data_IF_561725617150
#
_entry.id   IF_561725617150
#
_cell.length_a   1.000
_cell.length_b   1.000
_cell.length_c   1.000
_cell.angle_alpha   90.00
_cell.angle_beta   90.00
_cell.angle_gamma   90.00
#
_symmetry.space_group_name_H-M   'P 1'
#
loop_
_entity.id
_entity.type
_entity.pdbx_description
1 polymer ?
#
# COMPACT_ATOMS: atom_id res chain seq x y z
N UNK A 1 -12.95 18.11 -25.21
CA UNK A 1 -13.17 19.97 -24.64
C UNK A 1 -13.24 20.59 -26.12
N UNK A 2 -12.06 20.46 -26.69
CA UNK A 2 -12.18 21.02 -27.77
C UNK A 2 -13.42 21.68 -28.83
N UNK A 3 -14.71 20.98 -28.62
CA UNK A 3 -15.57 21.05 -29.86
C UNK A 3 -15.35 20.45 -31.02
N UNK A 4 -14.11 19.66 -31.28
CA UNK A 4 -14.08 18.82 -32.65
C UNK A 4 -14.94 17.44 -32.92
N UNK A 5 -15.64 16.70 -31.68
CA UNK A 5 -16.78 15.62 -31.24
C UNK A 5 -18.22 15.98 -30.64
N UNK A 6 -18.82 15.39 -31.05
CA UNK A 6 -20.22 16.20 -30.39
C UNK A 6 -20.60 15.20 -28.96
N UNK A 7 -19.95 13.78 -29.24
CA UNK A 7 -20.00 13.10 -27.85
C UNK A 7 -19.30 11.78 -28.32
N UNK A 8 -18.84 11.31 -26.78
CA UNK A 8 -18.09 10.30 -26.99
C UNK A 8 -18.64 9.18 -26.02
N UNK A 9 -18.06 8.20 -25.88
CA UNK A 9 -18.56 6.99 -24.95
C UNK A 9 -17.25 6.65 -24.03
N UNK A 10 -17.17 7.08 -22.96
CA UNK A 10 -16.30 6.41 -22.06
C UNK A 10 -16.90 5.86 -20.79
N UNK A 11 -15.54 5.04 -20.23
CA UNK A 11 -16.02 4.30 -18.64
C UNK A 11 -15.97 5.80 -17.70
N UNK A 12 -17.39 5.76 -16.79
CA UNK A 12 -17.34 6.33 -16.01
C UNK A 12 -16.23 6.72 -14.96
N UNK A 13 -15.72 6.14 -14.59
CA UNK A 13 -14.50 6.46 -13.84
C UNK A 13 -13.18 7.53 -14.73
N UNK A 14 -13.30 7.15 -16.09
CA UNK A 14 -12.72 8.34 -16.81
C UNK A 14 -13.43 9.22 -17.37
N UNK A 15 -14.22 9.67 -17.13
CA UNK A 15 -15.53 10.17 -17.02
C UNK A 15 -15.73 11.65 -15.60
N UNK A 16 -15.87 10.61 -14.71
CA UNK A 16 -15.51 11.19 -13.63
C UNK A 16 -14.24 12.03 -13.46
N UNK A 17 -13.13 11.41 -13.94
CA UNK A 17 -11.45 12.05 -14.00
C UNK A 17 -11.41 13.27 -15.02
N UNK A 18 -12.44 13.24 -15.66
CA UNK A 18 -12.58 14.53 -16.82
C UNK A 18 -13.58 15.51 -16.45
N UNK A 19 -14.50 15.18 -15.53
CA UNK A 19 -15.64 16.11 -14.97
C UNK A 19 -14.56 16.71 -14.30
N UNK A 20 -13.79 16.19 -13.29
CA UNK A 20 -13.21 16.97 -12.25
C UNK A 20 -11.85 17.68 -12.46
N UNK A 21 -11.77 17.76 -13.84
CA UNK A 21 -10.30 18.24 -14.62
C UNK A 21 -11.00 20.23 -15.92
N UNK A 22 -12.24 19.49 -16.20
CA UNK A 22 -13.01 20.16 -17.18
C UNK A 22 -14.49 20.63 -16.41
N UNK A 23 -15.02 21.75 -16.64
CA UNK A 23 -16.28 21.68 -16.80
C UNK A 23 -17.04 21.86 -17.65
N UNK A 24 -16.76 21.53 -19.15
CA UNK A 24 -17.31 21.54 -20.33
C UNK A 24 -18.13 20.23 -20.55
N UNK A 25 -17.82 19.25 -20.00
CA UNK A 25 -17.98 17.97 -20.48
C UNK A 25 -19.65 17.77 -19.37
N UNK A 26 -20.75 16.83 -20.02
CA UNK A 26 -21.70 16.64 -19.40
C UNK A 26 -21.91 15.38 -19.39
N UNK A 27 -22.67 14.32 -18.40
CA UNK A 27 -22.86 13.28 -18.31
C UNK A 27 -24.63 13.67 -18.99
N UNK A 28 -25.23 12.31 -19.85
CA UNK A 28 -26.38 11.94 -20.68
C UNK A 28 -27.00 11.41 -20.24
N UNK A 29 -26.25 9.87 -20.60
CA UNK A 29 -27.08 8.34 -20.51
C UNK A 29 -26.02 7.74 -20.07
N UNK A 30 -26.58 7.10 -18.67
CA UNK A 30 -25.95 5.54 -18.68
C UNK A 30 -26.15 4.62 -19.10
N UNK A 31 -25.26 3.93 -19.64
CA UNK A 31 -25.30 2.42 -20.62
C UNK A 31 -24.96 0.96 -19.91
N UNK A 32 -25.96 0.33 -19.91
CA UNK A 32 -26.14 -0.67 -18.81
C UNK A 32 -25.52 -1.53 -17.88
N UNK A 33 -25.35 -2.70 -17.52
CA UNK A 33 -24.68 -3.32 -16.50
C UNK A 33 -23.16 -3.09 -15.89
N UNK A 34 -22.58 -3.26 -14.92
CA UNK A 34 -21.32 -2.95 -14.31
C UNK A 34 -20.45 -3.99 -14.75
N UNK A 35 -19.84 -3.71 -15.69
CA UNK A 35 -18.89 -4.82 -16.03
C UNK A 35 -17.50 -4.80 -15.28
N UNK A 36 -17.09 -6.13 -15.11
CA UNK A 36 -16.09 -5.92 -14.05
C UNK A 36 -14.72 -5.71 -14.59
N UNK A 37 -13.92 -4.87 -14.24
CA UNK A 37 -12.06 -4.89 -15.11
C UNK A 37 -11.40 -6.03 -14.92
N UNK A 38 -10.80 -7.24 -15.93
CA UNK A 38 -10.00 -8.26 -15.78
C UNK A 38 -9.03 -8.25 -16.38
N UNK A 39 -8.27 -8.76 -15.49
CA UNK A 39 -7.00 -8.89 -16.60
C UNK A 39 -6.57 -10.27 -17.56
N UNK A 40 -6.49 -9.78 -18.83
CA UNK A 40 -6.60 -10.45 -19.74
C UNK A 40 -5.10 -11.33 -19.78
N UNK A 41 -5.15 -13.02 -20.19
CA UNK A 41 -3.93 -13.49 -20.32
C UNK A 41 -4.13 -14.67 -21.61
N UNK A 42 -3.35 -14.63 -22.15
CA UNK A 42 -3.44 -15.82 -23.36
C UNK A 42 -3.82 -17.06 -22.81
N UNK A 43 -5.13 -17.90 -23.64
CA UNK A 43 -5.64 -18.35 -23.26
C UNK A 43 -4.94 -20.62 -22.90
N UNK A 44 -3.84 -20.24 -23.69
CA UNK A 44 -2.62 -21.33 -23.34
C UNK A 44 -2.19 -21.13 -21.58
N UNK A 45 -2.13 -20.33 -20.97
CA UNK A 45 -1.21 -19.85 -19.58
C UNK A 45 -2.29 -19.78 -18.51
N UNK A 46 -2.48 -20.52 -18.20
CA UNK A 46 -3.33 -21.20 -17.00
C UNK A 46 -2.69 -20.99 -16.02
N UNK A 47 -1.45 -21.19 -15.73
CA UNK A 47 -0.53 -20.84 -14.15
C UNK A 47 -0.80 -19.77 -14.06
N UNK A 48 -0.25 -18.56 -15.29
CA UNK A 48 -0.26 -17.23 -14.76
C UNK A 48 -1.81 -16.73 -14.39
N UNK A 49 -2.76 -17.13 -15.20
CA UNK A 49 -4.12 -17.12 -15.00
C UNK A 49 -4.29 -17.11 -13.28
N UNK A 50 -3.87 -18.12 -12.73
CA UNK A 50 -4.05 -18.95 -11.15
C UNK A 50 -3.08 -17.79 -10.30
N UNK A 51 -2.12 -17.52 -10.90
CA UNK A 51 -1.32 -16.86 -9.94
C UNK A 51 -1.19 -15.07 -9.97
N UNK A 52 -2.45 -14.54 -11.06
CA UNK A 52 -2.77 -13.97 -10.99
C UNK A 52 -4.28 -13.53 -10.35
N UNK A 53 -4.86 -13.89 -10.23
CA UNK A 53 -6.46 -14.50 -9.31
C UNK A 53 -5.80 -14.61 -8.12
N UNK A 54 -5.37 -15.39 -7.22
CA UNK A 54 -4.94 -15.20 -6.08
C UNK A 54 -3.94 -14.19 -5.82
N UNK A 55 -3.43 -13.26 -6.39
CA UNK A 55 -2.56 -11.85 -6.39
C UNK A 55 -3.94 -10.70 -6.14
N UNK A 56 -4.77 -11.01 -7.32
CA UNK A 56 -6.04 -10.33 -7.07
C UNK A 56 -6.68 -9.97 -5.70
N UNK A 57 -7.08 -11.52 -5.40
CA UNK A 57 -7.57 -11.60 -4.31
C UNK A 57 -7.06 -10.75 -3.08
N UNK A 58 -5.57 -11.25 -3.29
CA UNK A 58 -5.10 -10.82 -1.60
C UNK A 58 -5.11 -9.44 -1.73
N UNK A 59 -4.76 -8.70 -2.94
CA UNK A 59 -4.39 -7.16 -2.79
C UNK A 59 -6.15 -6.15 -3.04
N UNK A 60 -6.95 -6.67 -2.94
CA UNK A 60 -8.29 -6.45 -2.94
C UNK A 60 -9.10 -6.40 -2.17
N UNK A 61 -8.21 -7.40 -0.88
CA UNK A 61 -8.89 -7.39 0.68
C UNK A 61 -7.59 -6.51 1.48
N UNK A 62 -6.59 -6.23 1.15
CA UNK A 62 -5.56 -5.12 1.57
C UNK A 62 -5.73 -3.83 1.53
N UNK A 63 -5.49 -3.36 2.87
CA UNK A 63 -5.18 -1.88 3.75
C UNK A 63 -4.59 -0.92 2.27
N UNK A 64 -3.66 -1.31 1.83
CA UNK A 64 -2.51 -0.88 0.43
C UNK A 64 -4.02 -0.55 -0.79
N UNK A 65 -4.75 -1.65 -1.06
CA UNK A 65 -5.81 -1.56 -1.90
C UNK A 65 -6.73 -0.31 -1.87
N UNK A 66 -7.34 -0.50 -0.39
CA UNK A 66 -8.27 0.71 -0.09
C UNK A 66 -7.79 2.04 -0.28
N UNK A 67 -6.64 2.32 0.40
CA UNK A 67 -5.62 3.45 0.07
C UNK A 67 -5.52 4.15 -1.25
N UNK A 68 -4.86 3.20 -1.90
CA UNK A 68 -4.93 2.94 -3.46
C UNK A 68 -6.48 3.38 -4.17
N UNK A 69 -7.29 2.64 -4.17
CA UNK A 69 -9.28 2.74 -3.87
C UNK A 69 -9.66 3.80 -3.47
N UNK A 70 -8.94 4.75 -2.97
CA UNK A 70 -9.34 5.97 -2.29
C UNK A 70 -8.97 6.85 -3.10
N UNK A 71 -7.53 7.11 -3.40
CA UNK A 71 -6.65 8.30 -4.14
C UNK A 71 -7.41 8.21 -5.59
N UNK A 72 -7.55 7.00 -6.41
CA UNK A 72 -7.99 6.71 -7.57
C UNK A 72 -9.75 6.51 -6.72
N UNK A 73 -9.93 5.22 -6.66
CA UNK A 73 -11.24 5.31 -6.85
C UNK A 73 -12.58 5.70 -6.41
N UNK A 74 -12.62 6.90 -5.59
CA UNK A 74 -13.58 7.10 -4.57
C UNK A 74 -13.88 9.27 -4.48
N UNK A 75 -15.21 9.60 -4.52
CA UNK A 75 -16.03 10.55 -4.27
C UNK A 75 -15.74 10.97 -2.70
N UNK A 76 -15.67 12.35 -2.24
CA UNK A 76 -15.36 12.58 -0.70
C UNK A 76 -16.08 11.88 0.30
N UNK A 77 -17.15 11.65 0.29
CA UNK A 77 -18.36 11.50 0.58
C UNK A 77 -18.62 9.54 0.97
N UNK A 78 -17.81 8.67 0.00
CA UNK A 78 -17.37 7.35 0.03
C UNK A 78 -15.85 7.26 0.86
N UNK A 79 -15.23 8.09 0.78
CA UNK A 79 -13.99 8.00 1.54
C UNK A 79 -14.14 7.65 2.82
N UNK A 80 -15.47 9.06 3.64
CA UNK A 80 -15.31 8.76 5.41
C UNK A 80 -16.31 7.34 5.82
N UNK A 81 -16.96 7.08 4.57
CA UNK A 81 -18.00 5.72 5.50
C UNK A 81 -16.71 4.36 5.80
N UNK A 82 -16.00 4.41 4.75
CA UNK A 82 -14.72 3.38 5.09
C UNK A 82 -13.68 3.94 5.83
N UNK A 83 -13.76 4.99 6.34
CA UNK A 83 -12.06 5.44 7.28
C UNK A 83 -12.71 5.21 8.05
N UNK A 84 -13.96 5.16 8.77
CA UNK A 84 -14.56 5.39 10.17
C UNK A 84 -13.78 4.61 11.16
N UNK A 85 -12.64 4.02 11.19
CA UNK A 85 -11.83 3.16 11.86
C UNK A 85 -10.25 3.76 11.72
N UNK A 86 -9.63 3.47 10.65
CA UNK A 86 -8.05 3.30 10.37
C UNK A 86 -6.87 4.48 9.41
N UNK A 87 -7.93 4.73 8.51
CA UNK A 87 -7.10 6.16 7.68
C UNK A 87 -7.72 7.65 7.77
N UNK A 88 -7.01 8.85 8.50
CA UNK A 88 -7.29 9.85 8.18
C UNK A 88 -7.38 10.56 7.27
N UNK A 89 -8.40 10.84 6.37
CA UNK A 89 -8.43 12.02 5.25
C UNK A 89 -6.80 12.21 4.43
N UNK A 90 -6.71 11.28 3.60
CA UNK A 90 -5.17 11.20 2.78
C UNK A 90 -5.62 12.28 1.43
N UNK A 91 -6.78 13.01 1.48
CA UNK A 91 -6.81 14.11 0.50
C UNK A 91 -6.29 15.17 1.02
N UNK A 92 -6.02 15.73 1.90
CA UNK A 92 -5.46 16.70 2.95
C UNK A 92 -4.05 16.32 3.07
N UNK A 93 -3.34 15.55 2.77
CA UNK A 93 -2.31 14.76 3.40
C UNK A 93 -1.84 14.49 4.85
N UNK A 94 -3.26 14.32 5.05
CA UNK A 94 -3.14 13.39 6.43
C UNK A 94 -2.97 12.39 6.42
N UNK A 95 -2.26 11.16 6.53
CA UNK A 95 -2.20 9.66 6.81
C UNK A 95 -2.38 9.03 8.69
N UNK A 96 -2.54 9.31 9.19
CA UNK A 96 -3.08 9.59 10.52
C UNK A 96 -3.43 10.01 11.61
N UNK A 97 -3.86 10.14 12.42
CA UNK A 97 -4.26 11.13 13.64
C UNK A 97 -3.12 11.76 14.62
N UNK A 98 -2.08 10.97 14.28
CA UNK A 98 -0.97 11.24 15.11
C UNK A 98 0.57 11.59 14.07
N UNK A 99 -0.08 12.23 13.15
CA UNK A 99 0.84 12.90 12.22
C UNK A 99 2.22 14.01 11.96
N UNK A 100 1.68 14.83 13.36
CA UNK A 100 2.15 16.04 13.88
C UNK A 100 3.09 15.28 15.14
N UNK A 101 2.81 14.45 15.72
CA UNK A 101 3.79 13.65 17.34
C UNK A 101 4.79 12.79 15.81
N UNK A 102 4.43 11.65 14.95
CA UNK A 102 4.97 11.49 14.24
C UNK A 102 6.42 11.98 13.28
N UNK A 103 6.03 13.13 12.77
CA UNK A 103 7.14 14.20 12.22
C UNK A 103 7.84 14.53 13.10
N UNK A 104 6.97 15.25 14.08
CA UNK A 104 8.24 15.76 15.36
C UNK A 104 9.73 14.38 16.01
N UNK A 105 9.13 13.08 15.71
CA UNK A 105 9.82 12.35 16.40
C UNK A 105 10.77 11.95 14.79
N UNK A 106 10.26 12.06 14.13
CA UNK A 106 10.89 11.14 12.84
C UNK A 106 11.88 11.64 12.28
N UNK A 107 12.20 13.66 12.30
CA UNK A 107 12.84 14.36 11.90
C UNK A 107 13.84 14.62 12.64
N UNK A 108 14.19 14.04 14.17
CA UNK A 108 14.81 13.82 15.18
C UNK A 108 16.26 12.79 14.72
N UNK A 109 15.57 11.90 13.96
CA UNK A 109 16.31 10.50 13.65
C UNK A 109 16.28 10.75 12.39
N UNK A 110 15.95 11.51 11.38
CA UNK A 110 16.47 11.59 9.81
C UNK A 110 15.78 10.38 9.35
N UNK A 111 14.16 10.01 9.53
CA UNK A 111 13.75 9.01 8.87
C UNK A 111 12.74 10.39 8.39
N UNK A 112 11.57 9.65 7.25
CA UNK A 112 10.89 10.51 6.34
C UNK A 112 9.98 9.41 7.39
N UNK A 113 8.79 10.63 7.83
CA UNK A 113 7.80 10.25 8.56
C UNK A 113 6.93 9.62 8.51
N UNK A 114 6.45 9.34 6.66
CA UNK A 114 5.90 8.57 5.87
C UNK A 114 6.07 6.97 6.36
N UNK A 115 7.17 6.78 6.36
CA UNK A 115 7.83 5.46 6.63
C UNK A 115 7.79 4.88 7.93
N UNK A 116 7.74 5.71 9.03
CA UNK A 116 7.44 5.62 10.31
C UNK A 116 5.81 5.59 10.82
N UNK A 117 4.96 6.37 10.03
CA UNK A 117 3.33 6.03 9.44
C UNK A 117 3.35 5.01 9.20
N UNK A 118 3.70 4.12 8.35
CA UNK A 118 3.52 2.93 7.47
C UNK A 118 3.80 1.82 8.07
N UNK A 119 4.82 1.52 9.20
CA UNK A 119 5.08 1.24 10.10
C UNK A 119 4.11 1.16 11.25
N UNK A 120 3.80 2.02 12.13
CA UNK A 120 2.58 2.52 12.98
C UNK A 120 1.45 2.11 12.76
N UNK A 121 1.25 2.14 11.31
CA UNK A 121 -0.07 1.30 10.72
C UNK A 121 -0.09 -0.08 10.51
N UNK A 122 1.08 -1.08 10.28
CA UNK A 122 1.41 -2.14 10.19
C UNK A 122 1.92 -2.86 11.87
N UNK A 123 1.76 -2.03 12.72
CA UNK A 123 1.81 -2.70 14.33
C UNK A 123 0.77 -2.35 14.85
N UNK A 124 -0.28 -1.36 14.79
CA UNK A 124 -1.66 -1.08 15.31
C UNK A 124 -2.60 -1.06 14.44
N UNK A 125 -2.31 -0.61 13.03
CA UNK A 125 -3.78 0.26 12.51
C UNK A 125 -3.99 1.54 13.27
N UNK A 126 -3.02 2.13 14.05
CA UNK A 126 -3.32 3.21 14.65
C UNK A 126 -3.96 3.70 16.07
N UNK A 127 -4.04 2.25 17.02
CA UNK A 127 -4.63 1.95 18.02
C UNK A 127 -3.60 2.69 18.93
N UNK A 128 -4.33 3.23 19.75
CA UNK A 128 -2.75 3.21 20.60
C UNK A 128 -3.45 2.50 22.27
N UNK A 129 -4.08 1.74 22.30
CA UNK A 129 -4.78 0.49 23.28
C UNK A 129 -4.23 -0.36 22.73
N UNK A 130 -3.56 -0.97 21.61
CA UNK A 130 -3.51 -1.83 21.30
C UNK A 130 -2.25 -3.13 21.91
N UNK A 131 -2.53 -3.71 22.47
CA UNK A 131 -1.68 -4.65 23.01
C UNK A 131 -1.58 -5.98 22.31
N UNK A 132 -0.56 -6.62 22.25
CA UNK A 132 0.13 -7.77 21.51
C UNK A 132 -0.39 -8.83 22.75
N UNK A 133 -0.78 -10.23 22.17
CA UNK A 133 -0.55 -11.44 22.73
C UNK A 133 0.70 -11.72 23.74
N UNK A 134 2.02 -11.01 23.02
CA UNK A 134 3.20 -11.27 23.77
C UNK A 134 3.44 -9.96 24.41
N UNK A 135 2.85 -9.22 24.65
CA UNK A 135 2.87 -8.24 25.48
C UNK A 135 3.51 -6.57 25.20
N UNK A 136 3.57 -6.59 23.91
CA UNK A 136 4.07 -5.43 23.44
C UNK A 136 3.13 -4.19 23.16
N UNK A 137 2.88 -2.80 23.08
CA UNK A 137 2.07 -1.93 23.39
C UNK A 137 2.03 -0.85 22.93
N UNK A 138 0.79 -0.39 22.57
CA UNK A 138 0.73 1.02 21.85
C UNK A 138 1.17 1.25 20.34
N UNK A 139 1.24 2.65 20.00
CA UNK A 139 1.01 2.58 18.17
C UNK A 139 2.18 1.90 17.66
N UNK A 140 3.32 2.01 18.35
CA UNK A 140 4.78 1.10 17.36
C UNK A 140 4.86 -0.41 18.19
N UNK A 141 4.20 -0.55 18.98
CA UNK A 141 4.19 -2.32 19.23
C UNK A 141 5.48 -2.42 20.39
N UNK A 142 6.08 -1.59 20.91
CA UNK A 142 7.37 -1.69 21.73
C UNK A 142 6.84 -2.38 22.98
N UNK A 143 8.11 -3.36 23.19
CA UNK A 143 7.95 -3.95 24.67
C UNK A 143 8.40 -3.15 25.75
N UNK A 144 7.52 -3.34 26.97
CA UNK A 144 8.08 -2.18 28.05
C UNK A 144 9.73 -2.12 28.21
N UNK A 145 9.94 -3.21 28.32
CA UNK A 145 11.43 -3.74 29.12
C UNK A 145 12.36 -2.80 28.00
N UNK A 146 12.05 -2.39 26.40
CA UNK A 146 12.92 -2.09 25.62
C UNK A 146 12.19 -0.67 25.51
N UNK A 147 11.21 -0.13 26.12
CA UNK A 147 10.58 1.21 26.26
C UNK A 147 11.66 1.95 27.31
N UNK A 148 11.80 0.97 28.53
CA UNK A 148 12.48 1.43 29.68
C UNK A 148 13.86 1.55 29.04
N UNK A 149 14.57 0.74 28.40
CA UNK A 149 15.61 0.82 28.18
C UNK A 149 16.51 1.75 27.08
N UNK A 150 15.52 2.54 26.74
CA UNK A 150 15.64 3.58 25.94
C UNK A 150 15.31 4.86 26.81
N UNK A 151 14.87 4.64 27.94
CA UNK A 151 14.58 5.79 29.09
C UNK A 151 13.17 6.57 28.78
N UNK A 152 12.23 5.78 28.63
CA UNK A 152 10.99 6.03 27.81
C UNK A 152 9.65 5.57 28.89
N UNK A 153 9.18 5.81 29.82
CA UNK A 153 8.37 5.36 30.79
C UNK A 153 6.65 5.19 30.09
N UNK A 154 6.18 6.20 29.51
CA UNK A 154 4.87 6.36 29.49
C UNK A 154 4.66 5.66 28.08
N UNK A 155 4.99 4.26 27.61
CA UNK A 155 4.86 4.00 26.61
C UNK A 155 2.98 3.65 25.95
N UNK A 156 1.90 3.74 26.88
CA UNK A 156 0.85 3.60 26.47
C UNK A 156 0.43 4.93 25.70
N UNK A 157 1.22 6.23 26.16
CA UNK A 157 0.76 7.37 25.99
C UNK A 157 1.20 7.68 23.79
N UNK A 158 0.27 7.96 23.39
CA UNK A 158 0.86 8.46 21.75
C UNK A 158 1.91 8.57 21.66
N UNK A 159 2.66 10.02 22.74
CA UNK A 159 3.86 10.61 21.95
C UNK A 159 4.91 9.64 22.55
N UNK A 160 4.62 8.99 23.96
CA UNK A 160 5.51 8.42 24.22
C UNK A 160 6.06 6.84 23.37
N UNK A 161 4.45 6.60 22.95
CA UNK A 161 4.80 5.26 21.96
C UNK A 161 5.68 5.46 20.78
N UNK A 162 5.07 6.36 20.11
CA UNK A 162 5.60 6.93 18.80
C UNK A 162 7.34 7.25 19.08
N UNK A 163 7.72 8.01 20.29
CA UNK A 163 8.99 8.35 20.53
C UNK A 163 9.69 6.78 20.68
N UNK A 164 9.15 5.75 21.48
CA UNK A 164 10.17 4.79 21.50
C UNK A 164 10.14 3.66 19.93
N UNK A 165 9.40 4.09 19.57
CA UNK A 165 9.62 3.06 18.19
C UNK A 165 10.65 3.84 17.51
N UNK A 166 10.05 4.86 16.94
CA UNK A 166 11.50 5.98 16.39
C UNK A 166 12.50 5.56 17.24
N UNK A 167 12.99 5.57 18.39
CA UNK A 167 14.44 5.68 19.09
C UNK A 167 14.80 3.86 19.06
N UNK A 168 13.79 3.37 18.62
CA UNK A 168 13.88 1.90 18.62
C UNK A 168 14.86 1.66 17.08
N UNK A 169 13.83 2.17 15.82
CA UNK A 169 13.78 1.99 14.55
C UNK A 169 15.77 2.44 14.96
N UNK A 170 16.11 3.92 15.30
CA UNK A 170 17.18 4.57 14.74
C UNK A 170 18.13 3.15 15.23
N UNK A 171 17.97 3.23 17.03
CA UNK A 171 19.03 2.16 17.42
C UNK A 171 19.40 0.59 16.85
N UNK A 172 18.36 0.21 15.55
CA UNK A 172 18.14 -0.72 15.24
C UNK A 172 19.04 -0.38 14.03
N UNK A 173 19.19 0.92 13.25
CA UNK A 173 19.84 1.23 11.87
C UNK A 173 21.41 1.39 12.19
N UNK A 174 21.57 1.74 13.41
CA UNK A 174 23.23 2.45 14.13
C UNK A 174 23.76 1.02 14.14
N UNK A 175 23.41 -0.64 13.86
CA UNK A 175 23.79 -1.53 14.49
C UNK A 175 24.28 -2.34 12.89
N UNK A 176 23.87 -1.84 11.83
CA UNK A 176 24.05 -1.84 10.94
C UNK A 176 25.17 -1.47 10.06
N UNK A 177 26.65 -1.88 9.53
CA UNK A 177 27.61 -1.32 8.89
C UNK A 177 27.10 0.58 8.21
N UNK A 178 27.87 1.11 8.41
CA UNK A 178 28.00 2.53 7.84
C UNK A 178 28.21 2.35 6.12
N UNK A 179 28.94 1.28 5.80
CA UNK A 179 29.27 1.29 4.57
C UNK A 179 28.19 0.83 3.69
N UNK A 180 26.79 -0.03 4.30
CA UNK A 180 25.93 0.01 3.78
C UNK A 180 25.02 0.83 3.26
N UNK A 181 24.52 1.06 1.82
CA UNK A 181 23.31 2.06 1.63
C UNK A 181 22.37 2.57 3.07
N UNK A 182 22.10 3.76 3.01
CA UNK A 182 21.13 3.55 3.97
C UNK A 182 19.74 3.63 3.71
N UNK A 183 19.28 3.22 2.34
CA UNK A 183 18.11 2.57 1.79
C UNK A 183 18.33 1.09 2.71
N UNK A 184 19.34 0.15 2.34
CA UNK A 184 19.00 -1.00 2.97
C UNK A 184 19.38 -1.64 4.18
N UNK A 185 19.94 -0.04 5.12
CA UNK A 185 19.96 0.04 6.33
C UNK A 185 18.50 0.04 6.80
N UNK A 186 17.63 0.34 6.48
CA UNK A 186 16.10 1.23 6.57
C UNK A 186 15.53 -0.16 6.58
N UNK A 187 15.39 -1.12 5.43
CA UNK A 187 15.17 -2.47 5.21
C UNK A 187 15.47 -3.89 6.06
N UNK A 188 17.09 -3.68 6.42
CA UNK A 188 17.15 -4.53 7.36
C UNK A 188 16.55 -4.06 8.57
N UNK A 189 16.76 -2.54 9.12
CA UNK A 189 16.21 -2.20 10.70
C UNK A 189 14.70 -3.27 10.82
N UNK A 190 14.21 -2.39 9.51
CA UNK A 190 12.51 -2.74 9.70
C UNK A 190 12.41 -4.12 9.90
N UNK A 191 13.41 -5.18 9.36
CA UNK A 191 13.34 -6.63 9.66
C UNK A 191 13.78 -7.36 11.04
N UNK A 192 15.04 -6.33 11.32
CA UNK A 192 15.78 -6.55 12.65
C UNK A 192 14.29 -6.12 13.85
N UNK A 193 13.07 -4.97 13.50
CA UNK A 193 12.36 -4.40 14.24
C UNK A 193 11.38 -5.72 14.64
N UNK A 194 10.97 -6.43 13.84
CA UNK A 194 10.23 -7.66 13.67
C UNK A 194 10.46 -8.94 14.27
N UNK A 195 12.07 -9.06 13.63
CA UNK A 195 12.10 -10.55 13.63
C UNK A 195 13.57 -10.52 14.88
N UNK A 196 14.04 -9.42 15.18
CA UNK A 196 15.26 -9.02 16.16
C UNK A 196 16.39 -9.32 15.08
N UNK A 197 17.41 -8.74 15.24
CA UNK A 197 18.52 -8.00 14.60
C UNK A 197 19.99 -9.61 14.44
N UNK A 198 19.26 -10.39 15.69
CA UNK A 198 19.84 -11.51 15.57
C UNK A 198 19.81 -12.44 14.44
N UNK A 199 18.15 -12.20 13.92
CA UNK A 199 17.53 -13.69 13.07
C UNK A 199 18.04 -12.80 11.41
N UNK A 200 17.87 -11.62 11.50
CA UNK A 200 18.64 -10.62 10.38
C UNK A 200 20.28 -10.97 10.24
N UNK A 201 21.34 -10.67 10.84
CA UNK A 201 22.48 -11.30 10.85
C UNK A 201 22.45 -13.09 10.39
N UNK A 202 21.67 -13.76 10.82
CA UNK A 202 21.70 -15.00 10.33
C UNK A 202 21.36 -15.37 8.75
N UNK A 203 20.34 -14.69 8.76
CA UNK A 203 19.79 -14.04 6.75
C UNK A 203 21.01 -14.26 6.23
N UNK A 204 21.59 -12.54 6.47
CA UNK A 204 22.57 -12.09 5.77
C UNK A 204 23.92 -13.38 5.81
N UNK A 205 24.33 -13.57 6.52
CA UNK A 205 25.39 -15.32 6.54
C UNK A 205 24.62 -15.86 5.73
N UNK A 206 23.19 -16.26 6.05
CA UNK A 206 22.88 -17.82 4.92
C UNK A 206 22.80 -16.98 3.47
N UNK A 207 22.52 -15.71 3.06
CA UNK A 207 23.00 -15.25 1.68
C UNK A 207 24.32 -15.69 1.40
N UNK A 208 24.93 -14.72 1.69
CA UNK A 208 26.65 -15.21 1.45
C UNK A 208 26.53 -16.90 0.74
N UNK A 209 26.16 -17.23 1.91
CA UNK A 209 26.66 -18.64 1.77
C UNK A 209 26.19 -19.22 0.33
N UNK A 210 24.88 -18.96 0.10
CA UNK A 210 23.84 -18.98 -1.04
C UNK A 210 24.24 -18.24 -2.34
N UNK A 211 25.32 -17.80 -2.44
CA UNK A 211 25.91 -16.66 -3.31
C UNK A 211 25.41 -15.69 -3.65
N UNK A 212 24.34 -15.32 -2.70
CA UNK A 212 23.37 -13.91 -3.15
C UNK A 212 24.46 -12.71 -2.12
N UNK A 213 23.75 -11.62 -2.67
CA UNK A 213 24.27 -10.08 -1.47
C UNK A 213 24.07 -10.23 -0.78
N UNK A 214 24.88 -10.77 0.32
CA UNK A 214 24.36 -10.12 1.61
C UNK A 214 24.07 -8.60 2.54
N UNK A 215 24.08 -7.76 1.35
CA UNK A 215 24.00 -6.45 1.56
C UNK A 215 22.57 -5.71 1.16
N UNK A 216 21.95 -6.57 0.39
CA UNK A 216 20.90 -6.34 -0.39
C UNK A 216 19.56 -7.27 0.05
N UNK A 217 18.48 -6.06 0.75
CA UNK A 217 17.25 -6.95 1.52
C UNK A 217 16.51 -7.85 0.25
N UNK A 218 16.07 -7.06 -0.70
CA UNK A 218 15.45 -7.65 -1.63
C UNK A 218 15.47 -8.45 -2.80
N UNK A 219 14.91 -9.71 -2.80
CA UNK A 219 15.13 -10.75 -3.76
C UNK A 219 16.69 -11.15 -3.51
N UNK A 220 17.38 -10.83 -2.04
CA UNK A 220 18.42 -11.34 -1.57
C UNK A 220 18.46 -11.88 -0.51
N UNK A 221 18.84 -11.10 0.72
CA UNK A 221 18.68 -11.58 2.31
C UNK A 221 17.25 -11.78 2.65
N UNK A 222 16.47 -11.40 1.91
CA UNK A 222 14.77 -11.65 2.39
C UNK A 222 14.45 -13.67 2.19
N UNK A 223 15.15 -13.87 0.66
CA UNK A 223 15.58 -15.13 0.68
C UNK A 223 15.88 -16.30 1.70
N UNK A 224 16.95 -15.40 1.93
CA UNK A 224 17.74 -16.16 3.08
C UNK A 224 17.12 -16.35 4.52
N UNK A 225 16.43 -15.07 4.30
CA UNK A 225 15.50 -14.96 6.20
C UNK A 225 14.16 -16.01 6.02
N UNK A 226 13.47 -16.06 4.49
CA UNK A 226 12.38 -17.57 4.51
C UNK A 226 13.02 -18.66 4.80
N UNK A 227 14.35 -19.07 4.26
CA UNK A 227 14.90 -20.23 4.46
C UNK A 227 15.27 -20.59 6.24
N UNK A 228 15.36 -19.75 7.17
CA UNK A 228 15.79 -19.97 8.45
C UNK A 228 14.22 -20.41 8.98
N UNK A 229 13.36 -20.44 8.38
CA UNK A 229 12.25 -21.28 8.44
C UNK A 229 12.20 -22.41 8.95
N UNK A 230 13.30 -23.48 7.55
CA UNK A 230 13.53 -24.42 7.80
C UNK A 230 14.31 -25.38 8.78
N UNK A 231 14.13 -26.64 9.42
CA UNK A 231 15.09 -26.70 10.38
C UNK A 231 16.43 -27.35 9.62
N UNK A 232 16.94 -27.51 8.57
CA UNK A 232 18.25 -27.72 8.30
C UNK A 232 19.03 -26.32 8.37
N UNK A 233 18.21 -25.65 7.85
CA UNK A 233 18.91 -24.03 8.20
C UNK A 233 19.02 -23.67 9.52
N UNK A 234 18.39 -23.45 10.01
CA UNK A 234 18.10 -23.01 11.47
C UNK A 234 18.68 -23.47 12.61
N UNK A 235 19.41 -24.83 12.08
CA UNK A 235 20.04 -25.57 13.18
C UNK A 235 21.73 -25.17 12.85
N UNK A 236 21.86 -24.40 11.83
CA UNK A 236 22.91 -24.08 11.68
C UNK A 236 23.11 -22.71 11.85
N UNK A 237 22.43 -21.49 11.91
CA UNK A 237 22.02 -20.31 12.57
C UNK A 237 22.21 -20.31 13.80
N UNK A 238 23.07 -18.74 14.34
CA UNK A 238 23.69 -18.29 15.90
C UNK A 238 22.05 -18.64 16.50
N UNK A 239 20.91 -17.86 15.80
CA UNK A 239 19.67 -17.62 16.47
C UNK A 239 19.03 -18.57 16.38
N UNK A 240 18.85 -19.79 15.36
CA UNK A 240 18.02 -20.73 15.26
C UNK A 240 17.10 -20.29 14.47
N UNK A 241 15.66 -20.91 14.80
CA UNK A 241 14.60 -21.13 14.19
C UNK A 241 13.68 -19.78 14.21
N UNK A 242 13.20 -18.65 12.70
CA UNK A 242 12.49 -18.09 12.89
C UNK A 242 11.64 -18.13 12.23
N UNK A 243 9.80 -17.45 11.99
CA UNK A 243 9.50 -17.41 11.01
C UNK A 243 9.69 -16.39 10.55
N UNK A 244 10.22 -16.94 9.27
CA UNK A 244 11.17 -15.60 8.50
C UNK A 244 9.96 -14.94 7.32
N UNK A 245 8.86 -15.52 7.30
CA UNK A 245 7.67 -14.97 6.63
C UNK A 245 7.35 -13.75 6.91
N UNK A 246 7.24 -13.96 8.24
CA UNK A 246 6.90 -12.76 9.09
C UNK A 246 7.51 -11.20 8.47
N UNK A 247 8.62 -11.13 8.80
CA UNK A 247 9.85 -10.31 8.73
C UNK A 247 9.79 -9.90 7.18
N UNK A 248 9.37 -10.94 6.39
CA UNK A 248 9.22 -10.73 4.81
C UNK A 248 8.22 -9.74 4.41
N UNK A 249 7.14 -10.33 4.84
CA UNK A 249 6.35 -9.80 4.48
C UNK A 249 5.82 -8.18 5.09
N UNK A 250 6.05 -8.10 6.97
CA UNK A 250 6.29 -6.99 7.28
C UNK A 250 7.19 -5.81 6.81
N UNK A 251 8.23 -6.23 6.13
CA UNK A 251 8.94 -5.02 5.36
C UNK A 251 8.54 -4.59 3.98
N UNK A 252 7.68 -5.67 3.39
CA UNK A 252 6.72 -5.74 2.04
C UNK A 252 5.79 -4.97 2.16
N UNK A 253 5.14 -4.98 2.92
CA UNK A 253 3.71 -4.09 3.58
C UNK A 253 4.15 -3.10 4.00
N UNK A 254 5.28 -2.43 4.27
CA UNK A 254 5.50 -1.51 5.03
C UNK A 254 5.88 -0.52 3.56
N UNK A 255 6.78 -1.07 3.02
CA UNK A 255 7.26 -0.70 1.57
C UNK A 255 5.92 -0.31 0.97
N UNK A 256 5.50 -0.91 0.67
CA UNK A 256 4.33 -1.08 -0.52
C UNK A 256 3.18 0.18 0.14
N UNK A 257 2.76 0.49 1.41
CA UNK A 257 2.12 1.28 2.46
C UNK A 257 2.99 2.64 2.10
N UNK A 258 4.60 2.75 2.88
CA UNK A 258 4.60 3.89 2.59
C UNK A 258 5.12 4.61 1.14
N UNK A 259 5.65 3.92 -0.03
CA UNK A 259 5.66 3.83 -1.54
C UNK A 259 3.99 4.62 -1.85
N UNK A 260 3.22 4.33 -1.21
CA UNK A 260 1.15 4.93 -1.56
C UNK A 260 1.63 6.27 -0.78
N UNK A 261 1.92 6.11 0.54
CA UNK A 261 2.07 7.22 1.53
C UNK A 261 2.68 8.63 0.39
N UNK A 262 3.84 8.00 -0.15
CA UNK A 262 4.88 8.82 -0.86
C UNK A 262 4.01 9.67 -2.31
N UNK A 263 3.55 8.66 -3.13
CA UNK A 263 2.76 9.37 -4.67
C UNK A 263 1.07 10.12 -4.20
N UNK A 264 0.89 9.45 -2.60
CA UNK A 264 -0.33 10.93 -2.23
C UNK A 264 0.32 12.18 -1.62
N UNK A 265 1.57 12.05 -1.30
CA UNK A 265 2.14 13.45 -0.74
C UNK A 265 3.39 14.48 -1.72
N UNK A 266 3.50 13.64 -2.96
CA UNK A 266 3.79 13.94 -3.84
C UNK A 266 2.90 14.81 -5.36
N UNK A 267 1.85 14.84 -5.30
CA UNK A 267 1.06 15.20 -6.05
C UNK A 267 -0.67 15.71 -5.28
N UNK A 268 -0.12 16.94 -5.47
CA UNK A 268 -1.21 17.85 -5.83
C UNK A 268 -1.99 17.31 -7.25
N UNK A 269 -1.60 16.64 -7.92
CA UNK A 269 -1.89 16.23 -9.14
C UNK A 269 -2.33 14.75 -9.33
N UNK A 270 -3.60 14.74 -10.14
CA UNK A 270 -4.08 12.98 -11.14
C UNK A 270 -4.92 12.20 -9.45
N UNK A 271 -6.39 13.15 -9.76
CA UNK A 271 -7.16 12.32 -9.42
C UNK A 271 -7.81 11.25 -9.99
N UNK A 272 -8.07 10.54 -8.99
CA UNK A 272 -9.45 9.19 -8.81
C UNK A 272 -9.32 8.08 -9.82
N UNK A 273 -10.10 7.21 -10.37
CA UNK A 273 -11.31 6.04 -10.74
C UNK A 273 -12.52 5.69 -9.86
N UNK A 274 -12.53 4.70 -10.29
CA UNK A 274 -13.65 3.69 -9.58
C UNK A 274 -14.05 2.74 -10.30
N UNK A 275 -14.76 1.26 -10.08
CA UNK A 275 -15.32 0.30 -10.86
C UNK A 275 -16.59 1.09 -11.87
N UNK A 276 -16.79 -0.10 -13.10
CA UNK A 276 -16.85 0.44 -14.39
C UNK A 276 -18.75 0.58 -14.23
N UNK A 277 -19.37 1.44 -14.98
CA UNK A 277 -20.49 2.23 -15.64
C UNK A 277 -20.00 2.68 -17.22
N UNK A 278 -20.68 2.71 -17.98
CA UNK A 278 -20.07 3.69 -19.32
C UNK A 278 -21.24 4.86 -19.28
N UNK A 279 -20.53 5.86 -19.60
CA UNK A 279 -21.68 7.02 -19.85
C UNK A 279 -21.31 8.09 -20.75
N UNK A 280 -22.09 8.07 -21.52
CA UNK A 280 -22.40 8.63 -22.69
C UNK A 280 -22.11 10.34 -22.11
N UNK A 281 -21.40 11.13 -22.49
CA UNK A 281 -21.42 12.60 -22.57
C UNK A 281 -21.45 13.18 -23.73
N UNK A 282 -22.21 13.97 -23.79
CA UNK A 282 -22.49 14.96 -24.28
C UNK A 282 -21.67 16.50 -24.42
N UNK A 283 -21.42 17.00 -25.34
CA UNK A 283 -21.02 18.45 -25.24
C UNK A 283 -21.76 19.55 -26.02
N UNK A 284 -21.40 20.71 -25.85
CA UNK A 284 -22.41 21.42 -26.03
C UNK A 284 -22.99 21.97 -27.72
N UNK A 285 -23.71 21.57 -28.33
CA UNK A 285 -24.19 22.26 -29.54
C UNK A 285 -25.15 20.75 -30.69
N UNK A 286 -25.17 19.98 -30.35
CA UNK A 286 -25.90 19.28 -31.33
C UNK A 286 -27.76 18.79 -30.86
N UNK A 287 -28.23 18.25 -32.14
CA UNK A 287 -29.60 18.17 -32.22
C UNK A 287 -29.56 16.74 -31.71
N UNK A 288 -30.59 16.63 -30.45
CA UNK A 288 -30.59 15.19 -29.65
C UNK A 288 -31.58 14.25 -30.33
N UNK A 289 -32.55 14.41 -31.10
CA UNK A 289 -33.41 13.70 -31.96
C UNK A 289 -32.57 13.08 -33.18
N UNK A 290 -31.85 13.24 -34.19
CA UNK A 290 -31.23 12.61 -34.80
C UNK A 290 -30.15 11.88 -34.40
N UNK A 291 -29.46 12.12 -32.99
CA UNK A 291 -28.30 11.45 -32.34
C UNK A 291 -28.83 9.83 -31.53
N UNK A 292 -30.32 9.69 -30.93
CA UNK A 292 -30.92 8.61 -30.90
C UNK A 292 -31.06 7.47 -31.66
N UNK A 293 -31.51 8.20 -33.01
CA UNK A 293 -32.09 7.40 -34.28
C UNK A 293 -30.57 6.54 -35.01
N UNK A 294 -29.29 7.20 -34.58
CA UNK A 294 -27.82 6.33 -34.94
C UNK A 294 -28.12 5.45 -34.05
N UNK A 295 -27.87 5.66 -32.81
CA UNK A 295 -27.69 5.04 -31.37
C UNK A 295 -28.97 3.66 -31.61
N UNK A 296 -30.08 3.51 -32.10
CA UNK A 296 -30.79 2.43 -32.51
C UNK A 296 -30.72 1.69 -33.59
N UNK A 297 -29.80 2.07 -34.38
CA UNK A 297 -29.64 0.94 -35.51
C UNK A 297 -27.64 0.68 -35.34
N UNK A 298 -27.22 1.28 -34.37
CA UNK A 298 -25.88 0.54 -34.01
C UNK A 298 -25.91 -0.55 -33.46
N UNK A 299 -26.92 -0.44 -31.96
CA UNK A 299 -26.80 -1.75 -31.10
C UNK A 299 -27.45 -3.21 -31.93
N UNK A 300 -28.12 -3.05 -33.22
CA UNK A 300 -28.73 -4.18 -33.57
C UNK A 300 -27.77 -5.19 -34.61
N UNK A 301 -26.43 -4.20 -34.69
CA UNK A 301 -24.83 -5.61 -35.38
C UNK A 301 -24.71 -5.75 -34.27
N UNK A 302 -25.03 -6.97 -33.81
CA UNK A 302 -23.90 -8.19 -33.02
C UNK A 302 -22.74 -7.68 -33.03
N UNK A 303 -22.13 -7.78 -31.37
CA UNK A 303 -21.00 -8.37 -30.83
C UNK A 303 -20.87 -9.85 -30.39
N UNK A 304 -20.61 -10.49 -31.15
CA UNK A 304 -20.25 -11.58 -30.95
C UNK A 304 -19.62 -12.12 -29.37
N UNK A 305 -20.72 -12.62 -28.60
CA UNK A 305 -20.39 -12.73 -26.75
C UNK A 305 -19.51 -14.17 -27.15
N UNK A 306 -18.09 -13.91 -26.22
CA UNK A 306 -17.07 -14.97 -26.02
C UNK A 306 -16.91 -14.52 -24.32
N UNK A 307 -17.86 -15.15 -23.82
CA UNK A 307 -17.91 -15.63 -22.18
C UNK A 307 -16.31 -16.59 -22.17
N UNK A 308 -15.68 -16.33 -20.98
CA UNK A 308 -15.20 -16.96 -20.07
C UNK A 308 -13.94 -15.91 -19.27
#
# INVERSE_FOLDING_TARGET
ANGELEATLVEQHVLEIELAASGDIKSVVKLDEEIPHVIAVRNNNERLKEVLNTFIKRVYKSEFYNVLYSKYFKSRESVARLNRNRVTDLENGKISPFDNLVQKYSDKYGFDWRLIAAQMFQESGFDPAAKSHRGARGLMQVMPRTARSLGIEKINEPAGSIQAGVKYMDWLRDRFDDELPLTERLWFSLAAYNAGIGHVRDARRLARKLGKDPDKWFDNTEQAMLLLSKKHYAKKARYGFVNGREPVNYVREIKQRFEAYVELGSKTFGRYAKPREFVLARLPGGNADQFIDIIRRTASRKVVSGFF
#
